data_IF_555613987764
#
_entry.id   IF_555613987764
#
_cell.length_a   1.000
_cell.length_b   1.000
_cell.length_c   1.000
_cell.angle_alpha   90.00
_cell.angle_beta   90.00
_cell.angle_gamma   90.00
#
_symmetry.space_group_name_H-M   'P 1'
#
loop_
_entity.id
_entity.type
_entity.pdbx_description
1 polymer ?
#
# COMPACT_ATOMS: atom_id res chain seq x y z
N UNK A 1 17.23 0.19 2.66
CA UNK A 1 18.27 1.28 2.08
C UNK A 1 17.16 1.57 1.33
N UNK A 2 16.73 2.95 1.04
CA UNK A 2 15.62 3.29 0.34
C UNK A 2 16.66 4.73 -0.81
N UNK A 3 15.91 4.63 -1.81
CA UNK A 3 16.60 5.56 -3.02
C UNK A 3 15.58 6.73 -3.54
N UNK A 4 16.08 7.40 -3.93
CA UNK A 4 14.88 8.38 -4.70
C UNK A 4 16.01 8.61 -6.33
N UNK A 5 15.93 8.71 -7.58
CA UNK A 5 16.57 9.58 -8.36
C UNK A 5 16.01 10.50 -8.79
N UNK A 6 17.10 11.71 -8.74
CA UNK A 6 16.96 12.85 -9.74
C UNK A 6 17.05 13.21 -10.85
N UNK A 7 16.50 13.75 -11.51
CA UNK A 7 16.43 13.12 -13.23
C UNK A 7 16.89 11.55 -13.66
N UNK A 8 17.82 11.40 -14.73
CA UNK A 8 17.88 10.68 -15.41
C UNK A 8 19.52 9.93 -14.73
N UNK A 9 20.69 10.65 -13.86
CA UNK A 9 21.46 10.18 -13.74
C UNK A 9 21.85 10.05 -12.37
N UNK A 10 21.66 10.55 -11.29
CA UNK A 10 21.54 10.82 -9.67
C UNK A 10 20.38 9.64 -9.09
N UNK A 11 20.89 8.81 -8.19
CA UNK A 11 20.67 8.28 -6.83
C UNK A 11 21.33 8.89 -5.75
N UNK A 12 19.86 9.11 -4.92
CA UNK A 12 20.37 9.66 -3.55
C UNK A 12 19.64 8.46 -2.39
N UNK A 13 20.25 8.34 -1.51
CA UNK A 13 20.01 7.41 -0.49
C UNK A 13 18.78 8.69 0.58
N UNK A 14 17.70 8.18 0.60
CA UNK A 14 16.57 8.56 1.77
C UNK A 14 17.70 7.80 3.34
N UNK A 15 17.59 9.33 4.14
CA UNK A 15 18.56 8.90 5.42
C UNK A 15 17.36 7.85 6.20
N UNK A 16 17.72 6.69 6.17
CA UNK A 16 16.22 6.16 7.04
C UNK A 16 17.03 5.54 7.82
N UNK A 17 17.84 5.69 8.64
CA UNK A 17 18.46 5.13 9.47
C UNK A 17 18.60 6.14 10.68
N UNK A 18 18.56 7.48 10.96
CA UNK A 18 18.97 8.56 11.36
C UNK A 18 18.11 9.45 11.32
N UNK A 19 17.45 11.02 12.10
CA UNK A 19 17.08 11.72 11.94
C UNK A 19 15.14 11.54 12.19
N UNK A 20 14.23 12.77 11.89
CA UNK A 20 13.27 12.78 11.77
C UNK A 20 12.35 11.98 10.90
N UNK A 21 12.65 11.60 9.92
CA UNK A 21 12.65 10.44 9.19
C UNK A 21 12.47 9.21 9.83
N UNK A 22 13.01 8.61 10.55
CA UNK A 22 13.66 7.32 10.98
C UNK A 22 12.75 6.66 10.53
N UNK A 23 12.69 5.42 9.18
CA UNK A 23 12.13 4.74 8.74
C UNK A 23 12.60 3.32 9.08
N UNK A 24 12.98 3.11 10.27
CA UNK A 24 13.63 2.06 10.89
C UNK A 24 12.46 0.99 10.69
N UNK A 25 12.40 -0.36 10.17
CA UNK A 25 11.42 -1.55 10.41
C UNK A 25 10.05 -0.88 9.90
N UNK A 26 10.79 -0.24 8.03
CA UNK A 26 9.81 -0.23 7.09
C UNK A 26 8.91 -1.67 6.39
N UNK A 27 8.06 -1.68 6.41
CA UNK A 27 7.09 -3.02 6.02
C UNK A 27 6.62 -2.94 5.01
N UNK A 28 5.83 -1.44 4.44
CA UNK A 28 5.31 -1.30 3.24
C UNK A 28 5.59 -0.09 2.44
N UNK A 29 5.53 0.30 1.54
CA UNK A 29 5.01 1.02 1.34
C UNK A 29 4.45 1.85 -0.03
N UNK A 30 3.79 3.36 0.41
CA UNK A 30 2.90 3.61 -0.85
C UNK A 30 3.08 5.22 -1.63
N UNK A 31 3.14 5.34 -2.89
CA UNK A 31 3.48 6.68 -3.31
C UNK A 31 2.13 7.18 -4.02
N UNK A 32 2.59 8.21 -3.91
CA UNK A 32 0.48 9.30 -4.07
C UNK A 32 1.08 10.47 -4.34
N UNK A 33 0.99 11.74 -4.78
CA UNK A 33 0.56 13.13 -5.17
C UNK A 33 1.88 14.00 -4.27
N UNK A 34 2.93 13.43 -4.52
CA UNK A 34 4.41 13.51 -4.16
C UNK A 34 4.80 13.27 -2.76
N UNK A 35 3.85 12.38 -1.83
CA UNK A 35 3.80 11.68 -0.85
C UNK A 35 4.75 10.31 -0.90
N UNK A 36 5.40 10.05 -0.10
CA UNK A 36 5.69 8.52 0.38
C UNK A 36 5.35 8.21 1.57
N UNK A 37 4.31 7.24 1.86
CA UNK A 37 3.33 6.49 2.69
C UNK A 37 4.15 5.22 3.31
N UNK A 38 4.79 5.64 4.48
CA UNK A 38 5.94 4.29 5.37
C UNK A 38 5.25 3.71 6.19
N UNK A 39 4.63 2.66 5.82
CA UNK A 39 4.27 1.87 7.30
C UNK A 39 5.16 1.24 7.77
N UNK A 40 5.74 1.09 9.01
CA UNK A 40 6.79 0.26 9.76
C UNK A 40 5.77 -1.21 10.17
N UNK A 41 6.54 -1.68 10.64
CA UNK A 41 6.62 -3.23 11.72
C UNK A 41 5.68 -3.10 12.97
N UNK A 42 6.00 -2.15 13.45
CA UNK A 42 4.86 -1.46 14.47
C UNK A 42 3.55 -0.73 13.85
N UNK A 43 3.33 -0.95 12.86
CA UNK A 43 1.97 -0.77 11.84
C UNK A 43 2.07 0.95 12.34
N UNK A 44 2.86 1.88 12.60
CA UNK A 44 2.78 2.78 12.43
C UNK A 44 3.12 3.91 10.74
N UNK A 45 2.32 4.53 10.59
CA UNK A 45 2.72 5.61 9.28
C UNK A 45 3.32 6.74 9.24
N UNK A 46 4.26 6.34 8.65
CA UNK A 46 5.25 8.19 8.18
C UNK A 46 5.08 8.84 7.00
N UNK A 47 5.09 9.67 6.58
CA UNK A 47 4.13 10.23 5.37
C UNK A 47 5.70 11.25 5.35
N UNK A 48 6.21 11.27 3.96
CA UNK A 48 7.65 11.93 3.37
C UNK A 48 6.67 12.90 2.25
N UNK A 49 6.87 14.37 2.23
CA UNK A 49 7.30 14.98 1.28
C UNK A 49 7.76 15.07 0.15
N UNK A 50 8.42 14.77 -0.95
CA UNK A 50 8.60 14.93 -1.98
C UNK A 50 8.13 15.98 -2.80
N UNK A 51 7.83 16.99 -2.08
CA UNK A 51 7.38 17.98 -3.01
C UNK A 51 8.74 19.08 -3.22
N UNK A 52 10.24 18.65 -2.65
CA UNK A 52 10.80 19.25 -2.44
C UNK A 52 12.35 18.05 -2.86
N UNK A 53 13.62 18.95 -2.75
CA UNK A 53 14.28 18.25 -3.43
C UNK A 53 15.03 17.08 -2.55
N UNK A 54 14.83 17.23 -1.23
CA UNK A 54 14.92 16.50 0.08
C UNK A 54 13.79 16.07 0.45
N UNK A 55 13.01 14.87 0.98
CA UNK A 55 11.75 14.51 1.64
C UNK A 55 11.55 14.61 2.72
N UNK A 56 10.47 15.77 3.35
CA UNK A 56 10.46 15.82 4.11
C UNK A 56 9.38 15.25 5.29
N UNK A 57 9.17 14.76 6.65
CA UNK A 57 8.42 13.92 7.06
C UNK A 57 7.79 14.67 8.15
N UNK A 58 6.10 14.17 7.32
CA UNK A 58 4.92 15.51 8.06
C UNK A 58 4.88 15.53 9.48
N UNK A 59 4.51 16.60 10.21
CA UNK A 59 4.25 16.32 11.95
C UNK A 59 3.12 15.04 12.33
N UNK A 60 2.32 14.66 11.13
CA UNK A 60 1.01 14.35 11.40
C UNK A 60 1.51 12.52 10.98
N UNK A 61 2.42 12.28 11.81
CA UNK A 61 2.87 10.61 11.86
C UNK A 61 2.05 10.09 12.53
N UNK A 62 1.53 8.92 12.68
CA UNK A 62 0.51 8.40 13.12
C UNK A 62 1.03 6.87 14.24
N UNK A 63 0.74 7.18 15.11
CA UNK A 63 1.16 6.63 16.32
C UNK A 63 -0.32 5.13 16.49
N UNK A 64 -0.98 5.38 15.97
CA UNK A 64 -2.55 4.76 16.44
C UNK A 64 -2.42 3.45 15.34
N UNK A 65 -2.54 2.20 15.97
CA UNK A 65 -2.17 0.99 15.31
C UNK A 65 -3.70 0.57 15.23
N UNK A 66 -4.27 0.24 14.52
CA UNK A 66 -5.74 -0.14 14.21
C UNK A 66 -5.88 -1.80 14.25
N UNK A 67 -4.74 -2.29 14.08
CA UNK A 67 -3.98 -4.17 14.34
C UNK A 67 -3.60 -4.47 15.59
N UNK A 68 -4.05 -3.43 16.87
CA UNK A 68 -3.34 -4.37 17.61
C UNK A 68 -3.34 -5.68 18.14
N UNK A 69 -2.73 -6.32 19.06
CA UNK A 69 -2.86 -7.76 19.27
C UNK A 69 -3.20 -9.03 18.28
N UNK A 70 -3.19 -8.36 17.35
CA UNK A 70 -3.01 -9.98 16.04
C UNK A 70 -1.65 -9.92 15.30
N UNK A 71 -1.58 -11.19 16.20
CA UNK A 71 -0.38 -11.45 15.42
C UNK A 71 0.33 -10.89 14.15
N UNK A 72 1.62 -11.00 14.05
CA UNK A 72 2.30 -10.53 12.97
C UNK A 72 2.00 -10.73 10.79
N UNK A 73 0.81 -10.61 10.81
CA UNK A 73 0.08 -10.52 9.43
C UNK A 73 0.89 -9.73 8.81
N UNK A 74 1.22 -10.19 7.66
CA UNK A 74 1.34 -9.19 6.47
C UNK A 74 0.46 -7.92 5.95
N UNK A 75 0.27 -6.85 6.85
CA UNK A 75 -0.62 -5.63 6.71
C UNK A 75 0.15 -4.73 5.48
N UNK A 76 -0.21 -4.53 4.94
CA UNK A 76 -0.27 -3.77 3.64
C UNK A 76 -0.77 -2.25 3.59
N UNK A 77 -0.12 -1.00 3.02
CA UNK A 77 -0.22 0.60 2.93
C UNK A 77 -0.92 0.54 1.72
N UNK A 78 -2.40 1.38 1.57
CA UNK A 78 -2.41 1.96 0.10
C UNK A 78 -2.76 3.29 0.06
N UNK A 79 -3.19 4.37 -0.70
CA UNK A 79 -3.77 5.09 -0.83
C UNK A 79 -5.09 5.53 -2.05
N UNK A 80 -6.04 5.64 -1.89
CA UNK A 80 -7.22 6.20 -2.91
C UNK A 80 -6.72 6.79 -3.77
N UNK A 81 -7.81 6.49 -5.10
CA UNK A 81 -7.49 8.10 -5.67
C UNK A 81 -7.74 9.24 -5.28
N UNK A 82 -8.88 9.47 -4.56
CA UNK A 82 -9.32 10.98 -3.74
C UNK A 82 -7.82 11.00 -2.85
N UNK A 83 -7.10 10.62 -2.36
CA UNK A 83 -6.26 10.37 -1.14
C UNK A 83 -6.07 9.91 0.21
N UNK A 84 -7.10 8.86 0.43
CA UNK A 84 -7.52 8.52 1.35
C UNK A 84 -6.51 7.49 2.00
N UNK A 85 -6.17 7.15 2.83
CA UNK A 85 -4.98 5.83 3.36
C UNK A 85 -5.49 4.70 3.66
N UNK A 86 -5.70 4.14 3.23
CA UNK A 86 -5.91 2.32 3.73
C UNK A 86 -4.49 1.92 3.79
N UNK A 87 -5.19 0.72 5.23
CA UNK A 87 -4.58 -0.47 5.56
C UNK A 87 -5.55 -1.68 5.28
N UNK A 88 -4.64 -2.66 5.06
CA UNK A 88 -5.61 -3.74 4.44
C UNK A 88 -4.80 -4.61 5.32
N UNK A 89 -5.52 -5.95 5.40
CA UNK A 89 -5.25 -7.06 6.22
C UNK A 89 -5.59 -8.51 5.29
N UNK A 90 -4.80 -9.16 4.44
CA UNK A 90 -5.14 -9.93 3.81
C UNK A 90 -5.01 -11.26 4.32
N UNK A 91 -5.46 -12.68 4.18
CA UNK A 91 -4.62 -13.76 4.62
C UNK A 91 -4.91 -15.08 3.13
N UNK A 92 -4.37 -14.94 3.05
CA UNK A 92 -4.03 -15.75 1.50
C UNK A 92 -3.68 -17.20 1.99
N UNK A 93 -4.15 -18.08 1.86
CA UNK A 93 -3.42 -19.76 2.28
C UNK A 93 -4.42 -20.86 2.81
N UNK A 94 -3.80 -21.67 3.46
CA UNK A 94 -5.35 -22.85 4.05
C UNK A 94 -6.07 -22.04 5.37
N UNK A 95 -7.41 -22.34 5.31
CA UNK A 95 -8.33 -21.39 6.23
C UNK A 95 -9.14 -20.15 5.39
N UNK A 96 -10.15 -19.93 6.37
CA UNK A 96 -11.06 -18.66 5.64
C UNK A 96 -10.17 -17.53 4.93
N UNK A 97 -10.43 -17.42 3.68
CA UNK A 97 -9.49 -16.54 3.52
C UNK A 97 -10.06 -14.64 3.73
N UNK A 98 -9.48 -14.11 4.51
CA UNK A 98 -10.24 -12.62 4.86
C UNK A 98 -9.71 -11.95 4.25
N UNK A 99 -10.63 -10.57 4.08
CA UNK A 99 -9.93 -9.26 3.29
C UNK A 99 -10.52 -8.35 4.62
N UNK A 100 -9.41 -7.57 5.28
CA UNK A 100 -10.39 -6.57 6.08
C UNK A 100 -9.43 -5.38 5.70
N UNK A 101 -10.22 -4.53 5.69
CA UNK A 101 -9.76 -2.81 4.59
C UNK A 101 -10.40 -1.82 5.63
N UNK A 102 -8.98 -0.98 6.12
CA UNK A 102 -9.59 0.12 6.99
C UNK A 102 -8.94 1.25 6.55
N UNK A 103 -10.11 2.43 6.19
CA UNK A 103 -9.38 3.72 6.02
C UNK A 103 -9.41 5.00 7.20
N UNK A 104 -8.18 5.30 7.04
CA UNK A 104 -8.16 6.79 8.10
C UNK A 104 -8.87 8.09 7.89
N UNK A 105 -9.24 7.88 8.62
CA UNK A 105 -10.18 9.21 8.80
C UNK A 105 -8.97 10.61 7.93
N UNK A 106 -9.69 12.03 7.52
CA UNK A 106 -8.82 13.09 7.41
C UNK A 106 -7.57 13.72 8.25
N UNK A 107 -8.56 13.87 9.87
CA UNK A 107 -8.22 14.32 10.79
C UNK A 107 -6.94 13.46 11.25
N UNK A 108 -7.10 11.89 10.78
CA UNK A 108 -5.82 10.78 11.55
C UNK A 108 -5.93 10.28 13.12
N UNK A 109 -6.79 10.63 13.01
CA UNK A 109 -7.06 9.90 15.01
C UNK A 109 -7.81 8.37 14.93
N UNK A 110 -8.54 7.61 13.53
CA UNK A 110 -9.27 7.23 14.01
C UNK A 110 -8.91 6.22 12.71
N UNK A 111 -9.84 4.91 12.54
CA UNK A 111 -10.21 4.09 11.60
C UNK A 111 -11.35 3.25 11.43
N UNK A 112 -11.78 3.76 9.96
CA UNK A 112 -13.06 3.12 9.55
C UNK A 112 -12.82 2.00 8.54
N UNK A 113 -13.77 0.93 8.94
CA UNK A 113 -13.69 -0.25 7.84
C UNK A 113 -14.33 0.69 6.91
N UNK A 114 -13.68 0.17 5.40
CA UNK A 114 -14.42 -0.15 4.45
C UNK A 114 -14.82 -1.45 3.74
N UNK A 115 -16.66 -0.63 3.50
CA UNK A 115 -17.27 -1.72 2.81
C UNK A 115 -17.12 -1.27 1.38
N UNK A 116 -17.04 -0.61 0.61
CA UNK A 116 -16.95 -0.63 -0.62
C UNK A 116 -15.86 0.28 -1.04
N UNK A 117 -14.99 0.08 -2.32
CA UNK A 117 -13.93 0.96 -2.67
C UNK A 117 -14.87 1.62 -4.02
N UNK A 118 -16.03 1.30 -4.12
CA UNK A 118 -17.11 2.37 -4.91
C UNK A 118 -16.44 1.42 -6.83
N UNK A 119 -16.40 2.56 -7.10
CA UNK A 119 -15.82 2.13 -8.92
C UNK A 119 -13.89 1.91 -8.66
N UNK A 120 -13.54 2.15 -7.79
CA UNK A 120 -11.56 1.73 -7.83
C UNK A 120 -11.46 0.35 -7.24
N UNK A 121 -10.46 0.23 -8.07
CA UNK A 121 -9.97 -1.04 -7.77
C UNK A 121 -8.35 -0.88 -7.38
N UNK A 122 -8.29 -1.48 -6.38
CA UNK A 122 -6.74 -1.61 -5.53
C UNK A 122 -5.50 -2.69 -5.71
N UNK A 123 -4.47 -1.75 -6.65
CA UNK A 123 -3.75 -2.81 -6.46
C UNK A 123 -2.76 -2.99 -6.05
N UNK A 124 -2.48 -4.00 -5.05
CA UNK A 124 -1.79 -4.17 -3.77
C UNK A 124 -0.85 -3.77 -3.38
N UNK A 125 0.19 -4.68 -4.55
CA UNK A 125 1.83 -4.55 -4.43
C UNK A 125 1.78 -3.01 -4.86
N UNK A 126 0.91 -2.11 -5.69
CA UNK A 126 1.39 -0.87 -6.02
C UNK A 126 1.04 -0.08 -4.78
N UNK A 127 0.41 -0.37 -3.65
CA UNK A 127 -0.28 0.53 -3.05
C UNK A 127 -1.22 1.80 -2.97
N UNK A 128 -1.76 1.76 -4.45
CA UNK A 128 -2.66 2.30 -4.56
C UNK A 128 -3.80 2.19 -5.49
N UNK A 129 -5.10 2.71 -5.07
CA UNK A 129 -6.22 2.76 -6.08
C UNK A 129 -6.12 3.02 -7.50
N UNK A 130 -6.66 2.30 -8.07
CA UNK A 130 -7.19 3.21 -9.76
C UNK A 130 -8.47 2.99 -9.66
N UNK A 131 -8.95 4.15 -10.84
CA UNK A 131 -10.30 3.28 -11.48
C UNK A 131 -10.51 2.63 -12.29
N UNK A 132 -11.79 1.89 -11.58
CA UNK A 132 -12.08 0.56 -12.22
C UNK A 132 -12.09 0.54 -13.74
N UNK A 133 -11.62 0.36 -14.93
CA UNK A 133 -11.35 0.51 -16.63
C UNK A 133 -11.82 -0.76 -16.85
N UNK A 134 -11.88 -1.11 -18.25
CA UNK A 134 -12.65 -2.46 -18.73
C UNK A 134 -11.60 -3.60 -18.35
N UNK A 135 -10.96 -3.99 -17.99
CA UNK A 135 -9.89 -4.92 -17.40
C UNK A 135 -9.79 -4.99 -15.98
N UNK A 136 -10.30 -4.10 -15.12
CA UNK A 136 -10.01 -4.26 -13.21
C UNK A 136 -11.57 -3.88 -13.49
N UNK A 137 -11.98 -5.05 -12.35
CA UNK A 137 -13.42 -4.95 -11.67
C UNK A 137 -13.59 -3.56 -10.38
N UNK A 138 -14.47 -3.06 -10.27
CA UNK A 138 -14.96 -2.22 -9.41
C UNK A 138 -15.35 -2.80 -7.94
N UNK A 139 -14.56 -2.00 -6.84
CA UNK A 139 -15.01 -2.68 -5.98
C UNK A 139 -14.00 -3.64 -5.66
N UNK A 140 -12.82 -3.81 -6.11
CA UNK A 140 -11.86 -5.00 -5.87
C UNK A 140 -10.66 -4.84 -5.67
N UNK A 141 -9.89 -6.17 -4.77
CA UNK A 141 -8.69 -5.83 -4.93
C UNK A 141 -7.58 -6.85 -5.00
N UNK A 142 -6.78 -6.51 -6.13
CA UNK A 142 -5.76 -7.51 -6.28
C UNK A 142 -4.60 -7.73 -5.73
N UNK A 143 -3.95 -9.06 -5.52
CA UNK A 143 -2.97 -9.35 -4.91
C UNK A 143 -2.04 -10.69 -5.53
N UNK A 144 -0.76 -10.12 -5.91
CA UNK A 144 0.02 -11.00 -6.27
C UNK A 144 0.96 -11.73 -4.79
N UNK A 145 0.20 -13.00 -4.63
CA UNK A 145 1.49 -13.72 -4.10
C UNK A 145 1.73 -15.32 -4.84
N UNK A 146 3.06 -15.45 -4.61
CA UNK A 146 4.21 -16.24 -4.98
C UNK A 146 3.77 -16.19 -6.43
N UNK A 147 3.31 -16.75 -7.42
CA UNK A 147 3.06 -17.29 -8.82
C UNK A 147 1.60 -17.01 -8.85
N UNK A 148 0.83 -16.68 -7.76
CA UNK A 148 -0.35 -16.16 -8.23
C UNK A 148 -1.25 -14.89 -7.88
N UNK A 149 -2.48 -14.63 -8.73
CA UNK A 149 -2.89 -13.66 -8.80
C UNK A 149 -4.44 -13.84 -7.97
N UNK A 150 -4.61 -13.10 -6.95
CA UNK A 150 -5.84 -13.45 -6.35
C UNK A 150 -6.82 -11.96 -6.19
N UNK A 151 -8.22 -12.37 -6.03
CA UNK A 151 -9.30 -11.11 -6.75
C UNK A 151 -9.80 -11.44 -5.77
N UNK A 152 -9.83 -10.07 -4.68
CA UNK A 152 -10.88 -9.64 -3.16
C UNK A 152 -12.07 -9.08 -3.60
N UNK A 153 -13.08 -9.09 -3.76
CA UNK A 153 -14.40 -8.49 -3.87
C UNK A 153 -14.38 -7.80 -2.02
N UNK A 154 -14.24 -6.81 -1.98
CA UNK A 154 -14.55 -5.74 -0.90
C UNK A 154 -15.72 -6.18 -0.55
N UNK A 155 -16.79 -6.42 -0.83
CA UNK A 155 -18.34 -6.08 -0.52
C UNK A 155 -18.37 -7.85 0.52
N UNK A 156 -18.04 -8.94 -0.17
CA UNK A 156 -18.51 -10.09 0.09
C UNK A 156 -17.19 -10.31 1.02
N UNK A 157 -16.00 -9.69 1.50
CA UNK A 157 -14.75 -9.92 2.32
C UNK A 157 -14.04 -10.86 1.53
N UNK A 158 -14.50 -11.77 0.32
CA UNK A 158 -13.45 -12.92 0.28
C UNK A 158 -12.71 -12.99 -1.00
N UNK A 159 -11.47 -14.48 -0.75
CA UNK A 159 -10.82 -13.79 -2.30
C UNK A 159 -10.50 -14.76 -3.18
N UNK A 160 -10.76 -14.62 -4.31
CA UNK A 160 -10.77 -15.93 -5.39
C UNK A 160 -9.29 -15.60 -5.90
N UNK A 161 -9.11 -17.06 -6.29
CA UNK A 161 -7.93 -17.35 -7.20
C UNK A 161 -8.45 -17.03 -8.67
N UNK A 162 -7.71 -16.02 -9.43
CA UNK A 162 -7.82 -15.06 -10.79
C UNK A 162 -7.48 -16.24 -11.68
N UNK A 163 -5.83 -15.91 -11.61
CA UNK A 163 -4.49 -16.84 -12.78
C UNK A 163 -3.91 -17.28 -11.98
N UNK A 164 -3.44 -18.52 -12.56
CA UNK A 164 -2.16 -19.07 -12.53
C UNK A 164 -0.80 -18.52 -13.44
N UNK A 165 -0.92 -17.27 -12.90
CA UNK A 165 0.29 -16.50 -13.57
C UNK A 165 2.00 -17.26 -13.83
N UNK A 166 2.21 -18.06 -14.80
CA UNK A 166 3.53 -18.97 -14.69
C UNK A 166 4.41 -17.76 -14.73
N UNK A 167 5.27 -17.23 -13.83
CA UNK A 167 6.20 -16.35 -13.58
C UNK A 167 7.13 -17.21 -13.35
N UNK A 168 8.01 -17.36 -14.32
CA UNK A 168 9.49 -17.76 -14.19
C UNK A 168 10.40 -17.28 -12.62
N UNK A 169 9.62 -16.52 -12.24
CA UNK A 169 10.11 -15.98 -10.68
C UNK A 169 9.15 -15.40 -9.72
N UNK A 170 9.42 -15.49 -8.16
CA UNK A 170 8.77 -15.07 -7.15
C UNK A 170 8.31 -13.78 -7.26
N UNK A 171 7.04 -13.13 -7.37
CA UNK A 171 6.92 -11.51 -7.91
C UNK A 171 6.67 -11.16 -6.11
N UNK A 172 6.50 -11.95 -4.93
CA UNK A 172 6.63 -11.67 -3.50
C UNK A 172 7.61 -10.22 -2.90
N UNK A 173 8.23 -10.25 -3.78
CA UNK A 173 9.03 -8.84 -3.43
C UNK A 173 9.49 -7.76 -4.41
N UNK A 174 8.95 -8.16 -5.69
CA UNK A 174 9.32 -7.17 -6.57
C UNK A 174 7.83 -5.81 -6.63
N UNK A 175 8.10 -4.75 -5.89
CA UNK A 175 6.79 -3.70 -6.52
C UNK A 175 7.63 -2.81 -7.65
N UNK A 176 6.57 -3.00 -8.33
CA UNK A 176 6.87 -1.96 -9.44
C UNK A 176 6.71 -0.25 -9.05
N UNK A 177 7.36 0.46 -9.04
CA UNK A 177 7.21 1.61 -9.00
C UNK A 177 6.78 2.02 -10.35
N UNK A 178 5.63 2.65 -11.16
CA UNK A 178 5.07 3.14 -12.07
C UNK A 178 5.27 4.90 -11.84
N UNK A 179 6.11 5.44 -11.65
CA UNK A 179 6.20 7.23 -11.01
C UNK A 179 5.52 7.56 -13.05
N UNK A 180 4.63 7.37 -12.90
CA UNK A 180 3.70 8.76 -13.60
C UNK A 180 2.37 7.25 -14.42
N UNK A 181 1.05 7.44 -13.50
CA UNK A 181 -0.45 7.29 -14.34
C UNK A 181 -1.24 8.39 -14.68
N UNK A 182 -0.42 9.76 -14.92
CA UNK A 182 -0.71 10.91 -15.21
C UNK A 182 -1.77 10.46 -16.72
N UNK A 183 -1.43 9.50 -17.32
CA UNK A 183 -1.81 9.44 -18.99
C UNK A 183 -2.07 8.14 -18.99
N UNK A 184 -3.43 7.46 -18.49
CA UNK A 184 -4.36 6.08 -18.78
C UNK A 184 -5.95 6.95 -17.87
#
# INVERSE_FOLDING_TARGET
MMYTRSGLRFWSEIPTREGPENLHGCQDIAFKDNKLYVLSRQNQIRILDFSQELPLALANNVEHQPFTNERPWRVKIGVTVSGHVLMVKNRVGEGPKMLKILKRDPEGTSWDTVESLEGEAWIMDLGVTIPAVNWTKPNSVYICKDKHVYLGDVSTRMLGRVLDVNLNRRLSHARWFIPSLREL
#
